data_IF_292599149980
#
_entry.id   IF_292599149980
#
_cell.length_a   1.000
_cell.length_b   1.000
_cell.length_c   1.000
_cell.angle_alpha   90.00
_cell.angle_beta   90.00
_cell.angle_gamma   90.00
#
_symmetry.space_group_name_H-M   'P 1'
#
loop_
_entity.id
_entity.type
_entity.pdbx_description
1 polymer ?
#
# COMPACT_ATOMS: atom_id res chain seq x y z
N UNK A 1 26.66 -1.01 2.44
CA UNK A 1 25.39 -0.16 2.62
C UNK A 1 24.74 -0.54 2.47
N UNK A 2 24.02 -0.23 4.08
CA UNK A 2 23.27 -1.35 4.31
C UNK A 2 21.33 -0.32 4.27
N UNK A 3 21.45 -0.91 3.07
CA UNK A 3 20.09 -1.08 2.24
C UNK A 3 18.43 -1.16 3.19
N UNK A 4 18.65 -2.03 4.33
CA UNK A 4 17.38 -1.92 4.99
C UNK A 4 17.38 -0.47 6.14
N UNK A 5 18.20 0.12 5.99
CA UNK A 5 18.65 1.89 6.91
C UNK A 5 18.11 3.22 5.80
N UNK A 6 18.16 2.33 4.82
CA UNK A 6 18.20 3.60 3.57
C UNK A 6 16.70 3.63 2.97
N UNK A 7 16.02 2.43 3.30
CA UNK A 7 14.97 2.64 2.75
C UNK A 7 13.48 2.64 3.77
N UNK A 8 13.96 2.43 5.35
CA UNK A 8 13.60 3.05 5.98
C UNK A 8 13.74 4.76 6.05
N UNK A 9 14.82 5.07 5.64
CA UNK A 9 14.91 6.06 5.85
C UNK A 9 14.12 6.79 4.74
N UNK A 10 14.29 6.45 3.55
CA UNK A 10 13.45 7.18 2.91
C UNK A 10 11.70 6.80 2.72
N UNK A 11 11.38 6.07 3.34
CA UNK A 11 9.66 6.15 3.71
C UNK A 11 9.37 7.35 4.78
N UNK A 12 10.33 7.08 5.61
CA UNK A 12 9.95 8.25 6.93
C UNK A 12 10.44 9.74 6.21
N UNK A 13 11.43 10.05 5.36
CA UNK A 13 11.47 11.41 4.89
C UNK A 13 10.47 11.37 3.81
N UNK A 14 9.41 10.73 2.96
CA UNK A 14 8.87 10.85 1.71
C UNK A 14 9.08 10.77 0.56
N UNK A 15 10.27 10.26 0.64
CA UNK A 15 11.32 9.50 -0.40
C UNK A 15 10.73 8.51 -1.15
N UNK A 16 10.18 7.58 -0.31
CA UNK A 16 9.66 6.21 -0.61
C UNK A 16 7.98 6.52 -1.14
N UNK A 17 8.11 6.88 -2.25
CA UNK A 17 6.93 6.73 -3.20
C UNK A 17 6.42 5.81 -4.38
N UNK A 18 5.64 5.63 -4.98
CA UNK A 18 5.12 5.32 -5.97
C UNK A 18 4.04 6.52 -6.53
N UNK A 19 4.18 6.45 -8.45
CA UNK A 19 3.16 7.14 -8.47
C UNK A 19 2.43 6.40 -9.90
N UNK A 20 0.52 6.72 -9.50
CA UNK A 20 -0.30 5.75 -10.93
C UNK A 20 -0.63 7.12 -11.19
N UNK A 21 -1.43 6.76 -12.82
CA UNK A 21 -1.94 7.68 -13.65
C UNK A 21 -3.37 6.79 -13.48
N UNK A 22 -4.49 7.31 -13.40
CA UNK A 22 -5.73 7.45 -13.65
C UNK A 22 -6.72 8.43 -14.11
N UNK A 23 -7.06 8.15 -15.27
CA UNK A 23 -8.19 9.02 -15.82
C UNK A 23 -7.21 10.41 -16.15
N UNK A 24 -5.89 9.86 -16.47
CA UNK A 24 -5.34 11.00 -17.66
C UNK A 24 -4.58 11.86 -15.88
N UNK A 25 -4.47 11.70 -14.87
CA UNK A 25 -4.33 12.12 -14.03
C UNK A 25 -3.07 11.30 -13.05
N UNK A 26 -2.38 12.20 -12.87
CA UNK A 26 -1.13 11.99 -11.54
C UNK A 26 -1.73 11.60 -10.00
N UNK A 27 -1.36 9.97 -9.41
CA UNK A 27 -1.47 10.51 -7.83
C UNK A 27 -0.22 9.45 -7.38
N UNK A 28 -0.28 10.33 -6.21
CA UNK A 28 1.15 9.94 -5.39
C UNK A 28 0.67 9.31 -4.58
N UNK A 29 1.66 7.84 -4.41
CA UNK A 29 1.22 6.59 -3.26
C UNK A 29 1.90 6.88 -2.30
N UNK A 30 2.23 6.80 -1.27
CA UNK A 30 3.08 6.37 0.28
C UNK A 30 3.17 5.00 0.47
N UNK A 31 4.09 4.75 1.55
CA UNK A 31 3.43 3.23 2.06
C UNK A 31 2.27 3.62 2.93
N UNK A 32 1.51 3.13 2.51
CA UNK A 32 0.26 2.90 3.70
C UNK A 32 0.55 2.62 5.32
N UNK A 33 -0.23 3.48 5.88
CA UNK A 33 -0.66 3.32 7.19
C UNK A 33 -1.30 2.11 7.39
N UNK A 34 -1.55 1.62 8.62
CA UNK A 34 -2.48 0.70 8.84
C UNK A 34 -3.88 1.13 8.82
N UNK A 35 -4.39 2.21 9.40
CA UNK A 35 -5.74 3.06 8.84
C UNK A 35 -5.93 3.08 7.48
N UNK A 36 -5.14 2.98 6.44
CA UNK A 36 -5.61 3.28 5.21
C UNK A 36 -5.78 2.03 4.36
N UNK A 37 -4.86 0.95 5.15
CA UNK A 37 -5.26 -0.51 4.98
C UNK A 37 -6.06 -0.89 4.93
N UNK A 38 -7.03 -0.97 5.91
CA UNK A 38 -8.14 -1.31 6.96
C UNK A 38 -9.45 -0.54 6.18
N UNK A 39 -9.17 0.82 5.58
CA UNK A 39 -10.04 1.09 4.97
C UNK A 39 -9.97 0.84 3.71
N UNK A 40 -8.94 0.25 3.16
CA UNK A 40 -9.34 -0.10 1.72
C UNK A 40 -9.97 -1.89 1.56
N UNK A 41 -9.33 -2.53 2.87
CA UNK A 41 -9.97 -3.62 2.89
C UNK A 41 -11.09 -3.75 2.84
N UNK A 42 -11.66 -2.47 3.49
CA UNK A 42 -12.87 -2.81 3.99
C UNK A 42 -13.80 -2.69 2.86
N UNK A 43 -13.49 -1.72 2.01
CA UNK A 43 -14.21 -1.70 0.72
C UNK A 43 -14.08 -2.96 -0.50
N UNK A 44 -12.50 -3.58 -0.09
CA UNK A 44 -12.69 -5.36 -0.85
C UNK A 44 -13.10 -6.29 -0.38
N UNK A 45 -13.83 -6.10 0.74
CA UNK A 45 -14.80 -7.10 2.08
C UNK A 45 -14.78 -8.25 0.84
N UNK A 46 -15.25 -8.31 -0.04
CA UNK A 46 -16.16 -9.48 -0.96
C UNK A 46 -15.61 -9.96 -1.98
N UNK A 47 -13.96 -9.63 -1.79
CA UNK A 47 -13.00 -10.58 -2.69
C UNK A 47 -12.98 -11.89 -2.47
N UNK A 48 -12.92 -13.03 -3.63
CA UNK A 48 -12.84 -14.20 -2.89
C UNK A 48 -11.59 -14.66 -3.44
N UNK A 49 -10.83 -15.29 -2.77
CA UNK A 49 -9.55 -16.36 -3.05
C UNK A 49 -8.82 -16.12 -4.11
N UNK A 50 -7.82 -15.95 -4.37
CA UNK A 50 -7.06 -16.03 -5.60
C UNK A 50 -5.65 -16.40 -5.29
N UNK A 51 -5.00 -17.20 -6.17
CA UNK A 51 -3.66 -16.39 -6.27
C UNK A 51 -2.60 -15.89 -6.26
N UNK A 52 -2.97 -14.68 -6.65
CA UNK A 52 -2.12 -13.22 -7.26
C UNK A 52 -3.23 -12.29 -6.34
N UNK A 53 -2.33 -11.37 -5.68
CA UNK A 53 -3.42 -9.86 -5.84
C UNK A 53 -4.12 -9.34 -6.92
N UNK A 54 -3.73 -9.35 -8.13
CA UNK A 54 -4.56 -9.21 -9.68
C UNK A 54 -5.29 -9.95 -9.58
N UNK A 55 -5.29 -11.40 -8.91
CA UNK A 55 -6.66 -12.20 -9.18
C UNK A 55 -8.08 -12.16 -7.94
N UNK A 56 -7.27 -11.58 -7.04
CA UNK A 56 -8.44 -11.53 -5.76
C UNK A 56 -8.65 -10.33 -5.76
N UNK A 57 -8.23 -9.31 -6.48
CA UNK A 57 -8.72 -7.35 -6.78
C UNK A 57 -9.85 -8.37 -8.07
N UNK A 58 -9.19 -8.56 -9.13
CA UNK A 58 -10.34 -8.84 -10.24
C UNK A 58 -11.19 -9.68 -10.12
N UNK A 59 -11.78 -10.78 -8.96
CA UNK A 59 -12.57 -11.22 -8.05
C UNK A 59 -14.09 -10.45 -8.19
N UNK A 60 -13.52 -9.06 -7.35
CA UNK A 60 -14.83 -8.86 -6.85
C UNK A 60 -15.96 -8.17 -8.02
N UNK A 61 -14.75 -7.55 -9.07
CA UNK A 61 -15.66 -7.55 -9.98
C UNK A 61 -16.32 -6.07 -9.87
N UNK A 62 -16.29 -5.25 -9.20
CA UNK A 62 -17.04 -3.99 -8.87
C UNK A 62 -15.77 -2.54 -8.77
N UNK A 63 -16.17 -2.02 -9.72
CA UNK A 63 -14.91 -1.22 -9.85
C UNK A 63 -15.40 0.42 -9.25
N UNK A 64 -16.70 -0.27 -8.61
CA UNK A 64 -16.43 1.70 -7.78
C UNK A 64 -15.78 1.21 -6.39
N UNK A 65 -15.96 0.08 -6.05
CA UNK A 65 -15.33 -0.53 -4.70
C UNK A 65 -14.12 -0.34 -5.15
N UNK A 66 -13.04 -0.84 -6.10
CA UNK A 66 -11.76 -0.40 -6.45
C UNK A 66 -11.33 1.33 -6.35
N UNK A 67 -12.17 2.19 -7.12
CA UNK A 67 -12.14 3.70 -7.08
C UNK A 67 -12.09 3.70 -5.53
N UNK A 68 -13.32 3.47 -4.37
CA UNK A 68 -13.12 3.85 -3.08
C UNK A 68 -11.66 3.47 -2.45
N UNK A 69 -11.48 1.81 -2.73
CA UNK A 69 -10.32 1.37 -2.20
C UNK A 69 -8.60 2.07 -2.36
N UNK A 70 -8.76 2.97 -3.69
CA UNK A 70 -7.66 3.50 -3.84
C UNK A 70 -7.74 5.36 -3.75
N UNK A 71 -9.03 5.15 -3.53
CA UNK A 71 -8.83 6.99 -2.71
C UNK A 71 -8.56 6.53 -1.15
N UNK A 72 -8.30 5.57 -0.67
CA UNK A 72 -8.07 5.10 0.83
C UNK A 72 -6.30 5.02 0.81
N UNK A 73 -6.32 4.93 -0.45
CA UNK A 73 -4.37 4.14 -0.05
C UNK A 73 -4.19 5.75 -0.89
N UNK A 74 -4.34 6.62 -1.49
CA UNK A 74 -3.73 7.89 -2.14
C UNK A 74 -4.06 9.15 -0.78
N UNK A 75 -5.41 9.18 -0.31
CA UNK A 75 -6.30 10.05 0.53
C UNK A 75 -6.23 9.48 1.73
N UNK A 76 -6.61 8.41 2.21
CA UNK A 76 -6.83 7.85 3.60
C UNK A 76 -8.95 8.20 3.76
N UNK A 77 -8.96 8.27 2.86
CA UNK A 77 -10.46 8.53 2.83
C UNK A 77 -11.54 7.80 1.50
N UNK A 78 -12.42 8.30 1.26
CA UNK A 78 -13.41 7.84 -0.14
C UNK A 78 -13.65 9.16 -1.00
N UNK A 79 -12.62 10.06 -0.74
CA UNK A 79 -12.97 11.89 -1.49
C UNK A 79 -12.96 11.09 -2.51
N UNK A 80 -11.85 10.67 -3.01
CA UNK A 80 -11.58 10.83 -4.25
C UNK A 80 -12.03 9.66 -5.30
N UNK A 81 -13.11 8.52 -4.70
CA UNK A 81 -13.68 7.91 -5.61
C UNK A 81 -14.52 8.20 -6.55
N UNK A 82 -15.15 9.43 -6.44
CA UNK A 82 -15.88 9.83 -7.92
C UNK A 82 -14.72 10.48 -8.89
N UNK A 83 -13.88 10.50 -8.42
CA UNK A 83 -12.97 11.03 -9.72
C UNK A 83 -12.12 9.85 -9.53
N UNK A 84 -11.60 8.87 -9.52
CA UNK A 84 -11.11 7.79 -9.52
C UNK A 84 -11.99 6.68 -10.78
N UNK A 85 -13.31 6.56 -10.25
CA UNK A 85 -13.98 6.09 -10.79
C UNK A 85 -14.54 6.33 -12.66
N UNK A 86 -13.58 7.03 -12.82
CA UNK A 86 -13.61 8.30 -14.37
C UNK A 86 -12.82 7.07 -15.24
N UNK A 87 -11.94 6.93 -14.35
CA UNK A 87 -10.71 5.88 -15.07
C UNK A 87 -11.01 4.65 -16.03
N UNK A 88 -10.65 3.75 -16.29
CA UNK A 88 -10.52 2.51 -16.60
C UNK A 88 -10.49 1.38 -15.92
N UNK A 89 -10.74 -0.02 -15.98
CA UNK A 89 -11.05 -1.11 -15.20
C UNK A 89 -9.45 -1.40 -15.05
N UNK A 90 -8.46 -1.20 -16.30
CA UNK A 90 -6.78 -1.41 -16.28
C UNK A 90 -6.31 -0.77 -15.14
N UNK A 91 -6.74 0.65 -15.69
CA UNK A 91 -5.73 1.53 -14.74
C UNK A 91 -5.97 1.37 -13.32
N UNK A 92 -7.50 1.25 -12.50
CA UNK A 92 -7.90 0.69 -11.20
C UNK A 92 -6.96 0.01 -10.43
N UNK A 93 -6.61 -1.03 -11.05
CA UNK A 93 -6.14 -2.41 -11.04
C UNK A 93 -4.88 -2.39 -10.96
N UNK A 94 -4.00 -1.60 -12.18
CA UNK A 94 -2.92 -1.65 -11.80
C UNK A 94 -2.52 -0.41 -10.71
N UNK A 95 -3.32 0.86 -10.22
CA UNK A 95 -3.10 1.68 -9.37
C UNK A 95 -3.16 1.12 -7.90
N UNK A 96 -4.19 -0.14 -8.08
CA UNK A 96 -4.34 -1.09 -6.78
C UNK A 96 -2.74 -2.09 -6.87
N UNK A 97 -2.67 -2.79 -7.25
CA UNK A 97 -1.70 -3.76 -7.33
C UNK A 97 -0.67 -2.58 -6.84
N UNK A 98 -0.01 -1.44 -7.51
CA UNK A 98 1.22 -0.44 -7.16
C UNK A 98 1.01 -0.27 -5.88
N UNK A 99 -0.35 0.07 -4.87
CA UNK A 99 -0.96 0.64 -4.02
C UNK A 99 -0.07 -0.50 -2.75
N UNK A 100 -0.39 -1.83 -3.48
CA UNK A 100 -0.07 -3.07 -2.10
C UNK A 100 1.48 -3.29 -2.33
N UNK A 101 2.12 -3.08 -3.24
CA UNK A 101 3.08 -3.41 -3.19
C UNK A 101 4.15 -2.18 -2.40
N UNK A 102 3.44 -1.26 -1.87
CA UNK A 102 3.77 0.03 -0.91
C UNK A 102 3.42 -0.43 -0.19
N UNK A 103 2.99 -1.68 0.58
CA UNK A 103 2.90 -2.00 2.18
C UNK A 103 4.06 -2.76 2.99
N UNK A 104 5.36 -2.34 2.18
CA UNK A 104 6.50 -2.70 2.63
C UNK A 104 6.49 -3.88 3.88
N UNK A 105 6.10 -4.83 3.65
CA UNK A 105 6.33 -6.06 4.82
C UNK A 105 7.95 -6.16 5.14
N UNK A 106 8.82 -5.87 4.11
CA UNK A 106 10.21 -6.21 3.84
C UNK A 106 10.75 -4.99 4.97
N UNK A 107 10.06 -3.81 4.88
CA UNK A 107 10.43 -2.90 5.38
C UNK A 107 10.39 -2.75 7.22
N UNK A 108 9.20 -3.07 7.56
CA UNK A 108 8.61 -3.75 8.50
C UNK A 108 9.60 -4.55 9.59
N UNK A 109 9.62 -6.17 8.35
CA UNK A 109 10.60 -7.20 8.82
C UNK A 109 12.04 -6.54 9.42
N UNK A 110 12.48 -5.79 8.17
CA UNK A 110 14.03 -5.65 8.55
C UNK A 110 13.83 -4.23 10.13
N UNK A 111 13.15 -3.76 10.03
CA UNK A 111 13.31 -2.99 11.34
C UNK A 111 12.98 -3.76 12.26
N UNK A 112 12.26 -4.39 12.53
CA UNK A 112 12.02 -5.83 13.81
C UNK A 112 13.42 -6.23 14.20
N UNK A 113 13.89 -6.73 12.68
CA UNK A 113 15.17 -7.48 12.10
C UNK A 113 16.62 -6.62 13.32
N UNK A 114 16.30 -5.56 12.87
CA UNK A 114 17.46 -4.60 13.45
C UNK A 114 16.82 -4.23 14.77
N UNK A 115 15.66 -4.00 15.56
CA UNK A 115 15.14 -3.94 17.44
C UNK A 115 15.93 -4.93 17.74
N UNK A 116 15.74 -5.57 17.23
CA UNK A 116 16.07 -7.34 17.52
C UNK A 116 17.81 -7.43 17.90
N UNK A 117 18.48 -7.11 16.68
CA UNK A 117 19.86 -7.19 17.27
C UNK A 117 20.46 -6.21 17.69
N UNK A 118 19.49 -4.80 18.10
CA UNK A 118 20.11 -3.92 18.73
C UNK A 118 19.58 -4.25 20.67
N UNK A 119 18.20 -4.79 20.55
CA UNK A 119 18.16 -6.13 21.68
C UNK A 119 19.24 -6.80 22.43
N UNK A 120 19.74 -7.58 21.59
CA UNK A 120 21.01 -8.43 22.07
C UNK A 120 22.09 -7.65 22.01
N UNK A 121 22.30 -6.81 21.83
CA UNK A 121 23.73 -5.68 22.08
C UNK A 121 23.46 -5.08 23.56
N UNK A 122 22.06 -4.59 23.43
CA UNK A 122 22.34 -3.59 25.03
C UNK A 122 21.95 -4.43 25.97
N UNK A 123 21.64 -5.80 25.43
CA UNK A 123 21.15 -6.62 26.58
C UNK A 123 22.35 -6.94 27.65
N UNK A 124 22.08 -6.46 28.69
CA UNK A 124 23.56 -6.56 30.20
C UNK A 124 23.11 -7.98 30.46
N UNK A 125 24.26 -8.78 30.78
CA UNK A 125 24.93 -10.18 30.73
C UNK A 125 24.34 -10.25 32.50
N UNK A 126 23.20 -11.24 32.72
CA UNK A 126 22.99 -11.32 34.14
C UNK A 126 24.08 -11.70 34.71
#
# INVERSE_FOLDING_TARGET
MNKGAKAVGEAITGLDFATVVVNGKAYTIFPPTVNRIAGAAKCLSDVHEGDTWRNVILSLGDYGQYAKALSWFIQGDESLAGELGNGTDRELVEALEVSMSMIGIEVFRKAVSLARSVGLLTARPR
#
